data_IF_175184933463
#
_entry.id   IF_175184933463
#
_cell.length_a   1.000
_cell.length_b   1.000
_cell.length_c   1.000
_cell.angle_alpha   90.00
_cell.angle_beta   90.00
_cell.angle_gamma   90.00
#
_symmetry.space_group_name_H-M   'P 1'
#
loop_
_entity.id
_entity.type
_entity.pdbx_description
1 polymer ?
#
# COMPACT_ATOMS: atom_id res chain seq x y z
N UNK A 1 17.72 23.85 61.17
CA UNK A 1 17.92 23.56 59.89
C UNK A 1 16.79 22.33 59.19
N UNK A 2 16.20 23.24 58.55
CA UNK A 2 15.14 22.14 57.75
C UNK A 2 15.28 21.64 56.17
N UNK A 3 15.49 20.57 56.21
CA UNK A 3 16.33 20.45 54.54
C UNK A 3 14.83 20.76 53.80
N UNK A 4 14.78 21.53 53.13
CA UNK A 4 14.40 21.91 51.83
C UNK A 4 13.86 20.90 50.37
N UNK A 5 12.97 19.56 50.84
CA UNK A 5 12.66 18.49 49.43
C UNK A 5 12.18 19.02 48.36
N UNK A 6 12.97 19.77 47.30
CA UNK A 6 12.38 20.01 45.88
C UNK A 6 11.77 18.61 45.56
N UNK A 7 10.77 18.29 45.16
CA UNK A 7 9.78 17.51 44.41
C UNK A 7 10.35 18.21 43.06
N UNK A 8 10.69 17.98 41.71
CA UNK A 8 10.57 17.85 40.86
C UNK A 8 9.73 17.19 40.29
N UNK A 9 8.46 17.32 40.01
CA UNK A 9 7.46 16.56 39.01
C UNK A 9 7.30 16.74 37.57
N UNK A 10 8.26 15.66 36.90
CA UNK A 10 8.20 15.53 35.38
C UNK A 10 7.31 15.28 35.05
N UNK A 11 6.30 16.54 34.25
CA UNK A 11 5.20 15.91 33.45
C UNK A 11 5.68 15.82 32.49
N UNK A 12 5.56 14.30 32.45
CA UNK A 12 5.94 13.29 30.67
C UNK A 12 4.53 13.64 30.31
N UNK A 13 4.56 14.31 29.39
CA UNK A 13 3.19 14.64 28.07
C UNK A 13 3.54 13.71 26.74
N UNK A 14 2.76 12.43 27.16
CA UNK A 14 2.84 11.50 26.47
C UNK A 14 1.91 12.18 25.47
N UNK A 15 2.08 12.84 24.08
CA UNK A 15 1.60 13.12 22.94
C UNK A 15 0.82 11.64 22.41
N UNK A 16 -0.48 11.26 23.25
CA UNK A 16 -0.71 10.55 22.56
C UNK A 16 -1.20 10.92 21.07
N UNK A 17 -0.66 9.80 19.72
CA UNK A 17 -0.70 10.27 18.75
C UNK A 17 -2.49 9.81 18.59
N UNK A 18 -3.49 10.33 18.87
CA UNK A 18 -4.98 10.14 18.68
C UNK A 18 -4.67 9.85 16.89
N UNK A 19 -4.91 8.31 16.89
CA UNK A 19 -5.24 8.02 15.20
C UNK A 19 -6.43 8.83 15.13
N UNK A 20 -6.38 9.25 13.51
CA UNK A 20 -7.35 9.97 13.18
C UNK A 20 -8.46 8.52 12.67
N UNK A 21 -9.89 9.14 12.95
CA UNK A 21 -11.06 8.39 12.89
C UNK A 21 -11.07 8.22 10.92
N UNK A 22 -11.11 6.47 10.81
CA UNK A 22 -11.26 6.41 9.49
C UNK A 22 -12.46 6.37 9.11
N UNK A 23 -12.63 6.09 7.77
CA UNK A 23 -14.14 6.45 7.70
C UNK A 23 -15.41 5.30 7.62
N UNK A 24 -14.67 4.47 7.72
CA UNK A 24 -15.64 3.30 8.68
C UNK A 24 -15.91 3.96 9.57
N UNK A 25 -15.16 4.38 10.89
CA UNK A 25 -15.32 4.99 12.00
C UNK A 25 -16.38 5.81 12.55
N UNK A 26 -16.74 6.89 10.72
CA UNK A 26 -17.56 7.75 10.97
C UNK A 26 -18.77 7.51 10.40
N UNK A 27 -19.05 6.17 9.91
CA UNK A 27 -20.17 5.81 9.41
C UNK A 27 -20.31 5.67 7.91
N UNK A 28 -19.22 5.88 7.41
CA UNK A 28 -19.50 5.73 5.46
C UNK A 28 -18.50 3.86 5.44
N UNK A 29 -19.28 3.25 5.53
CA UNK A 29 -19.35 1.49 5.10
C UNK A 29 -18.56 1.26 3.51
N UNK A 30 -17.92 1.17 3.03
CA UNK A 30 -17.79 0.78 1.80
C UNK A 30 -17.93 -0.59 0.82
N UNK A 31 -18.54 -0.85 0.28
CA UNK A 31 -18.70 -2.39 0.17
C UNK A 31 -19.56 -3.48 1.13
N UNK A 32 -20.13 -4.41 0.62
CA UNK A 32 -20.99 -5.29 1.42
C UNK A 32 -20.31 -6.42 2.19
N UNK A 33 -18.75 -6.71 1.93
CA UNK A 33 -18.25 -8.05 2.60
C UNK A 33 -18.02 -6.98 4.00
N UNK A 34 -17.71 -8.03 5.17
CA UNK A 34 -17.28 -7.49 6.11
C UNK A 34 -15.71 -7.80 6.48
N UNK A 35 -15.27 -6.77 7.23
CA UNK A 35 -13.83 -6.61 7.54
C UNK A 35 -13.33 -7.17 8.64
N UNK A 36 -11.70 -7.87 7.67
CA UNK A 36 -10.91 -8.43 9.31
C UNK A 36 -11.24 -7.44 10.26
N UNK A 37 -10.52 -8.07 11.34
CA UNK A 37 -10.40 -7.42 12.63
C UNK A 37 -9.71 -5.89 12.52
N UNK A 38 -8.67 -6.11 11.73
CA UNK A 38 -7.85 -4.71 11.83
C UNK A 38 -8.56 -3.76 10.22
N UNK A 39 -8.85 -4.15 9.90
CA UNK A 39 -9.29 -3.77 8.65
C UNK A 39 -8.60 -3.30 7.79
N UNK A 40 -7.04 -4.13 7.41
CA UNK A 40 -5.80 -4.25 6.94
C UNK A 40 -5.14 -5.37 5.95
N UNK A 41 -4.69 -5.16 5.29
CA UNK A 41 -3.44 -6.13 4.77
C UNK A 41 -3.08 -7.59 5.47
N UNK A 42 -2.74 -7.07 6.10
CA UNK A 42 -2.34 -7.71 7.87
C UNK A 42 -3.50 -8.79 8.68
N UNK A 43 -4.74 -8.70 7.65
CA UNK A 43 -6.16 -9.47 8.35
C UNK A 43 -5.53 -10.76 7.74
N UNK A 44 -4.55 -11.00 7.30
CA UNK A 44 -4.41 -12.32 6.19
C UNK A 44 -3.43 -12.56 7.37
N UNK A 45 -3.38 -14.13 8.00
CA UNK A 45 -1.69 -14.58 8.67
C UNK A 45 -0.85 -14.63 8.33
N UNK A 46 -0.03 -14.00 8.87
CA UNK A 46 1.49 -14.51 8.56
C UNK A 46 1.95 -12.69 7.41
N UNK A 47 0.67 -11.74 7.12
CA UNK A 47 1.33 -10.81 6.52
C UNK A 47 1.74 -9.74 7.47
N UNK A 48 2.91 -9.27 7.31
CA UNK A 48 3.69 -8.03 7.92
C UNK A 48 3.74 -6.54 7.24
N UNK A 49 3.88 -5.38 7.76
CA UNK A 49 4.09 -4.68 7.14
C UNK A 49 4.89 -3.59 8.53
N UNK A 50 6.02 -3.02 7.91
CA UNK A 50 7.05 -2.02 8.10
C UNK A 50 7.25 -0.57 7.77
N UNK A 51 7.39 0.49 8.15
CA UNK A 51 7.63 1.79 8.00
C UNK A 51 9.29 1.89 8.59
N UNK A 52 9.52 3.37 7.80
CA UNK A 52 10.53 4.23 7.89
C UNK A 52 10.13 5.05 7.54
N UNK A 53 10.06 6.88 7.74
CA UNK A 53 9.59 7.68 7.84
C UNK A 53 11.11 8.52 7.53
N UNK A 54 11.11 9.13 6.43
CA UNK A 54 11.85 10.35 6.64
C UNK A 54 11.22 11.66 6.39
N UNK A 55 11.46 12.64 7.58
CA UNK A 55 11.08 13.92 7.79
C UNK A 55 12.02 14.94 8.60
N UNK A 56 12.84 15.46 7.76
CA UNK A 56 13.82 16.12 7.75
C UNK A 56 14.19 17.45 7.25
N UNK A 57 14.73 18.39 8.18
CA UNK A 57 14.96 19.80 7.72
C UNK A 57 13.31 20.26 6.79
N UNK A 58 13.52 21.36 5.86
CA UNK A 58 12.28 21.65 5.09
C UNK A 58 12.09 21.06 3.96
N UNK A 59 13.34 20.27 3.80
CA UNK A 59 13.33 19.68 1.65
C UNK A 59 12.69 17.24 1.91
N UNK A 60 13.28 17.03 3.14
CA UNK A 60 13.20 15.53 3.38
C UNK A 60 11.49 15.28 3.42
N UNK A 61 10.79 14.62 2.42
CA UNK A 61 9.46 13.91 2.68
C UNK A 61 9.60 12.90 1.96
N UNK A 62 10.25 11.46 2.66
CA UNK A 62 10.18 10.34 2.11
C UNK A 62 9.79 9.23 2.84
N UNK A 63 10.24 8.07 2.54
CA UNK A 63 10.60 6.90 3.29
C UNK A 63 10.54 5.56 2.48
N UNK A 64 9.95 4.70 3.19
CA UNK A 64 9.84 3.38 2.90
C UNK A 64 9.46 2.38 3.48
N UNK A 65 8.30 1.37 2.61
CA UNK A 65 6.92 0.61 3.23
C UNK A 65 7.76 -0.64 2.69
N UNK A 66 7.58 -1.63 4.07
CA UNK A 66 8.21 -3.24 3.45
C UNK A 66 6.67 -3.82 3.86
N UNK A 67 6.29 -4.89 2.87
CA UNK A 67 5.22 -5.50 2.79
C UNK A 67 5.64 -7.28 3.02
N UNK A 68 5.88 -8.51 3.91
CA UNK A 68 5.89 -9.43 3.85
C UNK A 68 4.85 -10.28 3.82
N UNK A 69 5.10 -10.96 2.93
CA UNK A 69 3.56 -12.02 2.69
C UNK A 69 3.54 -13.29 3.68
N UNK A 70 4.79 -13.52 4.33
CA UNK A 70 4.77 -14.15 5.47
C UNK A 70 5.92 -14.27 6.41
N UNK A 71 6.21 -14.80 7.27
CA UNK A 71 7.41 -15.20 8.28
C UNK A 71 8.60 -15.98 8.18
N UNK A 72 9.64 -15.76 7.18
CA UNK A 72 10.63 -17.12 6.86
C UNK A 72 11.15 -16.53 5.51
N UNK A 73 12.41 -17.44 5.18
CA UNK A 73 12.97 -17.14 4.10
C UNK A 73 12.33 -17.04 2.28
N UNK A 74 11.87 -16.35 2.08
CA UNK A 74 11.09 -16.05 0.70
C UNK A 74 11.87 -16.50 -0.28
N UNK A 75 13.20 -16.53 -0.11
CA UNK A 75 14.03 -17.16 -1.69
C UNK A 75 13.89 -18.81 -1.51
N UNK A 76 14.01 -19.39 -0.18
CA UNK A 76 13.93 -20.81 0.50
C UNK A 76 12.43 -21.15 -0.23
N UNK A 77 11.38 -20.28 -0.08
CA UNK A 77 10.09 -20.90 -0.21
C UNK A 77 9.25 -19.93 -0.94
N UNK A 78 9.32 -19.33 -2.14
CA UNK A 78 8.23 -18.81 -2.51
C UNK A 78 7.13 -18.54 -2.65
N UNK A 79 6.14 -17.46 -2.89
CA UNK A 79 4.69 -17.75 -2.87
C UNK A 79 4.53 -17.14 -4.29
N UNK A 80 3.27 -17.50 -4.89
CA UNK A 80 2.72 -17.41 -6.09
C UNK A 80 2.45 -16.00 -6.72
N UNK A 81 2.23 -15.57 -7.53
CA UNK A 81 2.16 -13.82 -7.55
C UNK A 81 2.20 -13.54 -9.19
N UNK A 82 1.45 -12.49 -9.01
CA UNK A 82 0.94 -11.62 -10.63
C UNK A 82 1.20 -10.21 -10.57
N UNK A 83 1.22 -9.46 -11.85
CA UNK A 83 1.73 -8.10 -11.75
C UNK A 83 0.55 -7.59 -12.29
N UNK A 84 -0.12 -6.58 -12.65
CA UNK A 84 -0.97 -5.68 -13.72
C UNK A 84 -0.71 -4.75 -13.53
N UNK A 85 0.40 -4.32 -15.31
CA UNK A 85 0.26 -2.88 -14.87
C UNK A 85 -0.91 -2.11 -15.44
N UNK A 86 -1.81 -1.27 -15.04
CA UNK A 86 -3.01 -0.36 -15.28
C UNK A 86 -2.56 1.03 -16.31
N UNK A 87 -1.24 1.73 -15.73
CA UNK A 87 -0.68 2.42 -16.56
C UNK A 87 1.05 2.26 -16.51
N UNK A 88 1.87 2.02 -17.60
CA UNK A 88 3.12 2.03 -17.11
C UNK A 88 4.30 3.07 -17.08
N UNK A 89 4.04 4.43 -16.51
CA UNK A 89 4.51 5.27 -16.91
C UNK A 89 5.18 5.31 -15.32
N UNK A 90 6.19 4.22 -14.92
CA UNK A 90 6.81 4.07 -13.90
C UNK A 90 7.88 3.10 -13.77
N UNK A 91 8.35 2.84 -12.35
CA UNK A 91 9.49 1.89 -12.16
C UNK A 91 8.69 0.65 -11.38
N UNK A 92 8.63 -0.33 -11.79
CA UNK A 92 8.27 -1.52 -11.21
C UNK A 92 9.69 -2.67 -11.27
N UNK A 93 10.61 -2.53 -10.49
CA UNK A 93 11.48 -3.63 -10.40
C UNK A 93 11.47 -5.17 -10.09
N UNK A 94 11.89 -6.11 -10.51
CA UNK A 94 11.01 -7.34 -10.69
C UNK A 94 10.16 -8.04 -11.43
N UNK A 95 9.21 -6.81 -12.44
CA UNK A 95 8.00 -7.18 -13.15
C UNK A 95 8.98 -8.52 -14.06
N UNK A 96 9.68 -8.59 -14.86
CA UNK A 96 9.74 -9.56 -15.78
C UNK A 96 10.21 -11.02 -15.37
N UNK A 97 10.49 -10.89 -13.95
CA UNK A 97 10.38 -11.99 -13.12
C UNK A 97 9.33 -12.77 -12.89
N UNK A 98 8.53 -11.77 -12.13
CA UNK A 98 6.97 -12.39 -11.72
C UNK A 98 5.92 -12.60 -13.08
N UNK A 99 6.58 -11.70 -14.07
CA UNK A 99 5.60 -11.94 -15.36
C UNK A 99 5.76 -13.29 -16.10
N UNK A 100 7.05 -13.71 -15.91
CA UNK A 100 8.02 -14.73 -16.74
C UNK A 100 7.41 -16.37 -15.26
N UNK A 101 7.83 -16.10 -14.17
CA UNK A 101 7.88 -17.63 -13.42
C UNK A 101 6.50 -17.21 -12.39
N UNK A 102 5.63 -16.46 -12.29
CA UNK A 102 4.09 -16.36 -11.81
C UNK A 102 4.56 -16.39 -10.14
N UNK A 103 5.65 -16.30 -9.60
CA UNK A 103 6.08 -15.81 -8.36
C UNK A 103 6.97 -14.70 -7.52
N UNK A 104 7.06 -14.33 -6.35
CA UNK A 104 8.14 -13.70 -6.01
C UNK A 104 9.05 -14.18 -4.73
N UNK A 105 10.20 -13.70 -4.81
CA UNK A 105 11.33 -14.47 -4.01
C UNK A 105 12.19 -13.37 -2.67
N UNK A 106 11.67 -12.84 -3.07
CA UNK A 106 11.51 -11.60 -1.69
C UNK A 106 10.47 -10.79 -1.21
N UNK A 107 11.10 -9.89 -0.22
CA UNK A 107 9.66 -9.14 0.14
C UNK A 107 9.37 -7.98 -0.58
N UNK A 108 8.03 -7.54 -0.76
CA UNK A 108 7.91 -6.23 -1.85
C UNK A 108 7.95 -4.98 -0.45
N UNK A 109 8.65 -3.89 -1.60
CA UNK A 109 9.53 -2.81 -0.73
C UNK A 109 8.49 -1.87 -2.14
N UNK A 110 8.28 -0.60 -1.14
CA UNK A 110 7.68 0.50 -1.34
C UNK A 110 8.69 2.05 -1.25
N UNK A 111 8.74 2.74 -2.29
CA UNK A 111 9.77 3.44 -1.75
C UNK A 111 9.45 5.15 -3.18
N UNK A 112 10.35 6.01 -3.40
CA UNK A 112 10.13 7.12 -4.18
C UNK A 112 11.01 6.64 -5.39
N UNK A 113 10.56 7.14 -6.31
CA UNK A 113 11.17 6.80 -7.83
C UNK A 113 12.69 6.44 -8.23
N UNK A 114 13.06 7.67 -7.31
CA UNK A 114 14.61 7.60 -7.69
C UNK A 114 15.69 6.86 -6.55
N UNK A 115 14.89 6.16 -5.69
CA UNK A 115 15.66 5.37 -4.41
C UNK A 115 15.03 3.74 -5.20
N UNK A 116 14.27 3.39 -5.95
CA UNK A 116 14.37 1.93 -6.57
C UNK A 116 15.78 1.46 -6.61
N UNK A 117 16.78 1.82 -6.88
CA UNK A 117 17.72 0.74 -7.26
C UNK A 117 18.42 0.91 -6.14
N UNK A 118 18.52 1.77 -4.72
CA UNK A 118 18.90 1.34 -3.57
C UNK A 118 18.19 0.47 -3.05
N UNK A 119 16.91 0.25 -2.82
CA UNK A 119 15.77 -0.53 -2.36
C UNK A 119 15.80 -2.07 -2.74
N UNK A 120 16.68 -2.11 -4.38
CA UNK A 120 16.95 -3.50 -5.23
C UNK A 120 17.98 -3.68 -4.25
N UNK A 121 18.57 -2.79 -4.03
CA UNK A 121 20.31 -3.14 -3.24
C UNK A 121 20.22 -3.59 -2.27
N UNK A 122 19.60 -3.15 -1.31
CA UNK A 122 18.88 -3.24 -0.22
C UNK A 122 18.11 -4.87 -0.01
N UNK A 123 17.06 -5.13 -1.03
CA UNK A 123 16.87 -6.48 -1.04
C UNK A 123 18.09 -7.59 -0.96
N UNK A 124 19.02 -7.38 -2.01
CA UNK A 124 20.02 -8.53 -2.32
C UNK A 124 20.36 -8.58 -1.24
N UNK A 125 20.73 -7.47 -0.47
CA UNK A 125 21.73 -7.96 0.77
C UNK A 125 21.18 -8.66 1.69
N UNK A 126 19.74 -8.56 1.53
CA UNK A 126 18.67 -8.76 2.99
C UNK A 126 18.74 -10.05 2.32
N UNK A 127 18.60 -10.63 1.24
CA UNK A 127 18.13 -11.89 0.97
C UNK A 127 19.78 -13.04 0.76
N UNK A 128 20.85 -12.22 0.61
CA UNK A 128 22.30 -13.06 0.67
C UNK A 128 22.63 -12.82 1.88
N UNK A 129 22.33 -12.07 2.86
CA UNK A 129 22.48 -12.86 4.00
C UNK A 129 21.97 -13.51 4.98
N UNK A 130 21.10 -13.94 4.91
CA UNK A 130 20.20 -15.04 5.25
C UNK A 130 20.67 -16.87 4.88
N UNK A 131 21.08 -17.33 6.06
CA UNK A 131 22.04 -18.54 6.20
C UNK A 131 21.74 -19.54 4.98
N UNK A 132 20.62 -19.64 5.12
CA UNK A 132 20.38 -20.83 4.32
C UNK A 132 20.17 -20.41 2.22
N UNK A 133 20.64 -19.19 2.22
CA UNK A 133 20.87 -18.97 0.95
C UNK A 133 22.52 -18.53 0.61
N UNK A 134 23.18 -19.54 1.11
CA UNK A 134 25.28 -18.89 0.89
C UNK A 134 25.51 -19.17 -0.02
N UNK A 135 24.67 -20.57 -0.88
CA UNK A 135 25.15 -20.68 -2.22
C UNK A 135 23.99 -20.34 -3.21
N UNK A 136 23.47 -19.10 -2.95
CA UNK A 136 22.77 -18.22 -3.79
C UNK A 136 23.79 -17.57 -4.87
N UNK A 137 23.01 -17.31 -5.90
CA UNK A 137 24.24 -16.68 -6.62
C UNK A 137 22.96 -15.46 -7.63
N UNK A 138 21.63 -15.47 -7.75
CA UNK A 138 21.01 -14.55 -8.34
C UNK A 138 19.50 -14.06 -7.47
N UNK A 139 19.25 -12.47 -7.23
CA UNK A 139 18.13 -12.43 -6.64
C UNK A 139 17.12 -11.08 -7.45
N UNK A 140 16.16 -11.42 -7.33
CA UNK A 140 15.06 -10.44 -8.31
C UNK A 140 14.42 -9.98 -7.58
N UNK A 141 14.60 -8.67 -7.29
CA UNK A 141 14.07 -7.17 -5.91
C UNK A 141 12.73 -7.23 -6.58
N UNK A 142 11.92 -7.09 -5.97
CA UNK A 142 10.27 -6.61 -6.00
C UNK A 142 10.44 -5.26 -5.26
N UNK A 143 10.33 -3.97 -6.18
CA UNK A 143 10.13 -2.86 -5.51
C UNK A 143 9.25 -1.97 -6.50
N UNK A 144 8.29 -1.15 -5.98
CA UNK A 144 7.85 -0.35 -6.63
C UNK A 144 7.66 0.92 -6.52
N UNK A 145 7.26 2.18 -6.94
CA UNK A 145 7.51 3.23 -6.36
C UNK A 145 6.22 4.59 -6.46
N UNK A 146 6.14 5.66 -6.52
CA UNK A 146 5.49 6.67 -6.50
C UNK A 146 6.43 8.04 -6.72
N UNK A 147 6.52 8.70 -7.14
CA UNK A 147 7.14 10.07 -7.03
C UNK A 147 6.65 11.35 -6.20
N UNK A 148 7.10 11.56 -5.31
CA UNK A 148 6.98 12.25 -4.07
C UNK A 148 7.92 13.55 -4.00
N UNK A 149 8.54 14.29 -5.13
CA UNK A 149 9.48 15.14 -5.73
C UNK A 149 8.75 16.16 -5.20
N UNK A 150 7.61 16.50 -5.50
CA UNK A 150 6.92 18.00 -5.15
C UNK A 150 6.96 18.38 -3.65
N UNK A 151 7.17 17.49 -2.48
CA UNK A 151 7.21 17.43 -1.18
C UNK A 151 8.27 17.12 -0.70
N UNK A 152 9.36 16.70 -1.71
CA UNK A 152 10.54 15.86 -1.15
C UNK A 152 11.62 16.46 -2.41
N UNK A 153 13.12 16.61 -1.63
CA UNK A 153 14.09 16.52 -2.49
C UNK A 153 14.48 15.01 -3.12
N UNK A 154 13.78 14.88 -3.90
CA UNK A 154 13.57 13.54 -4.43
C UNK A 154 14.81 13.24 -5.30
N UNK A 155 15.74 14.16 -5.63
CA UNK A 155 17.29 14.28 -6.25
C UNK A 155 18.39 13.87 -5.46
N UNK A 156 18.01 14.22 -3.83
CA UNK A 156 19.07 14.03 -3.07
C UNK A 156 19.23 12.61 -2.47
N UNK A 157 18.06 11.44 -3.28
CA UNK A 157 17.93 10.23 -2.72
C UNK A 157 18.72 9.78 -1.50
N UNK A 158 17.44 10.70 -0.37
CA UNK A 158 17.82 10.44 0.92
C UNK A 158 17.45 8.72 1.61
N UNK A 159 16.79 8.08 0.55
CA UNK A 159 16.71 6.95 1.36
C UNK A 159 17.79 5.79 1.21
N UNK A 160 18.18 5.23 2.30
CA UNK A 160 19.39 4.64 2.13
C UNK A 160 19.14 3.05 2.14
N UNK A 161 19.99 2.33 1.96
CA UNK A 161 19.80 0.91 1.71
C UNK A 161 19.68 0.14 3.60
N UNK A 162 20.55 1.18 4.65
CA UNK A 162 19.79 0.49 6.20
C UNK A 162 18.40 0.99 6.59
N UNK A 163 18.10 1.85 5.66
CA UNK A 163 16.30 2.11 5.94
C UNK A 163 15.58 1.13 5.21
N UNK A 164 15.91 0.49 4.50
CA UNK A 164 14.61 -0.39 3.36
C UNK A 164 15.63 -1.86 4.23
N UNK A 165 16.47 -1.98 4.74
CA UNK A 165 16.69 -3.16 6.06
C UNK A 165 16.00 -2.72 7.17
N UNK A 166 15.95 -1.73 7.84
CA UNK A 166 14.88 -1.23 8.77
C UNK A 166 13.39 -1.46 8.75
N UNK A 167 13.18 -0.98 8.08
CA UNK A 167 11.30 -1.18 7.25
C UNK A 167 11.02 -2.96 7.49
N UNK A 168 12.21 -3.69 6.98
CA UNK A 168 11.74 -4.97 7.06
C UNK A 168 11.56 -5.54 8.20
N UNK A 169 12.79 -5.03 9.14
CA UNK A 169 13.00 -5.25 10.40
C UNK A 169 11.51 -4.89 11.31
N UNK A 170 10.98 -3.80 11.07
CA UNK A 170 9.83 -3.29 11.74
C UNK A 170 8.93 -3.78 11.38
N UNK A 171 8.70 -4.84 10.49
CA UNK A 171 7.28 -5.49 9.87
C UNK A 171 6.82 -6.04 10.65
N UNK A 172 5.39 -5.98 11.18
CA UNK A 172 4.49 -6.67 12.35
C UNK A 172 3.44 -6.54 11.58
N UNK A 173 2.49 -7.68 12.15
CA UNK A 173 1.23 -8.12 12.07
C UNK A 173 -0.13 -7.12 12.78
N UNK A 174 -0.88 -6.86 12.67
CA UNK A 174 -1.76 -6.18 13.36
C UNK A 174 -2.15 -5.13 12.70
N UNK A 175 -2.37 -3.75 13.71
CA UNK A 175 -2.63 -2.50 12.92
C UNK A 175 -1.94 -1.91 11.64
N UNK A 176 -1.88 -1.43 10.88
CA UNK A 176 -0.83 -0.66 10.11
C UNK A 176 -1.32 0.61 10.18
N UNK A 177 0.07 1.34 10.27
CA UNK A 177 -0.16 3.18 10.15
C UNK A 177 -0.38 3.62 8.72
N UNK A 178 -1.01 4.48 8.34
CA UNK A 178 -1.70 5.08 7.61
C UNK A 178 -1.06 6.31 7.05
N UNK A 179 -1.76 7.13 6.11
CA UNK A 179 -1.13 8.52 5.99
C UNK A 179 0.21 8.73 5.72
N UNK A 180 0.72 9.81 5.91
CA UNK A 180 2.25 10.09 5.72
C UNK A 180 2.65 9.50 6.76
N UNK A 181 2.84 8.03 5.74
CA UNK A 181 4.08 7.45 6.53
C UNK A 181 4.64 6.20 5.58
N UNK A 182 5.89 5.60 5.91
CA UNK A 182 6.95 5.63 5.07
C UNK A 182 7.00 5.30 3.56
N UNK A 183 6.53 4.97 2.85
CA UNK A 183 6.58 5.34 1.41
C UNK A 183 5.54 6.41 0.98
N UNK A 184 4.59 6.43 1.84
CA UNK A 184 3.26 7.75 1.64
C UNK A 184 3.80 9.13 2.01
N UNK A 185 5.07 9.07 2.96
CA UNK A 185 5.42 10.79 3.41
C UNK A 185 5.31 11.98 2.57
N UNK A 186 5.73 11.57 1.38
CA UNK A 186 5.52 12.88 0.70
C UNK A 186 4.72 13.26 -0.73
N UNK A 187 3.65 12.09 -0.95
CA UNK A 187 2.70 11.84 -1.75
C UNK A 187 1.51 12.79 -1.93
N UNK A 188 1.09 13.04 -3.00
CA UNK A 188 -0.23 13.68 -3.22
C UNK A 188 -1.58 12.68 -3.73
N UNK A 189 -2.54 13.13 -3.43
CA UNK A 189 -3.70 12.44 -3.98
C UNK A 189 -5.23 13.34 -4.30
N UNK A 190 -5.88 13.26 -5.34
CA UNK A 190 -6.65 13.73 -5.58
C UNK A 190 -6.39 15.82 -5.32
N UNK A 191 -4.98 16.21 -5.44
CA UNK A 191 -4.81 17.25 -4.83
C UNK A 191 -4.51 17.54 -3.47
N UNK A 192 -4.98 16.46 -2.71
CA UNK A 192 -4.84 16.86 -1.43
C UNK A 192 -3.83 15.56 -0.83
N UNK A 193 -3.15 15.59 0.33
CA UNK A 193 -2.05 15.08 0.60
C UNK A 193 -2.28 13.53 1.16
N UNK A 194 -1.85 12.63 -0.14
CA UNK A 194 -2.32 11.15 0.10
C UNK A 194 -1.09 10.40 0.89
N UNK A 195 -0.83 9.22 0.69
CA UNK A 195 -0.76 8.46 1.66
C UNK A 195 -0.33 6.55 1.71
N UNK A 196 -0.08 6.03 2.66
CA UNK A 196 -0.46 4.87 2.91
C UNK A 196 -1.69 4.15 3.26
N UNK A 197 -2.28 3.47 2.49
CA UNK A 197 -3.88 3.13 2.76
C UNK A 197 -4.10 1.80 2.94
N UNK A 198 -4.90 1.34 3.67
CA UNK A 198 -5.43 -0.39 3.82
C UNK A 198 -6.48 -0.85 4.04
N UNK A 199 -6.90 -1.77 3.59
CA UNK A 199 -8.45 -2.47 3.98
C UNK A 199 -8.52 -3.89 3.99
N UNK A 200 -9.66 -4.74 4.01
CA UNK A 200 -9.49 -5.95 4.22
C UNK A 200 -11.14 -6.23 4.07
N UNK A 201 -11.14 -7.67 3.29
CA UNK A 201 -12.72 -7.98 3.06
C UNK A 201 -12.64 -9.58 3.26
N UNK A 202 -13.29 -9.97 4.44
CA UNK A 202 -13.27 -11.95 4.73
C UNK A 202 -14.81 -12.04 4.08
N UNK A 203 -14.63 -12.82 2.89
CA UNK A 203 -15.34 -13.74 2.37
C UNK A 203 -16.53 -14.38 3.71
N UNK A 204 -17.85 -15.10 3.35
CA UNK A 204 -18.92 -15.42 3.68
C UNK A 204 -17.96 -17.30 3.96
N UNK A 205 -18.19 -18.17 4.60
CA UNK A 205 -17.80 -19.15 4.39
C UNK A 205 -18.39 -20.16 3.37
N UNK A 206 -19.58 -19.47 3.16
CA UNK A 206 -20.15 -20.50 2.15
C UNK A 206 -19.83 -19.81 0.72
N UNK A 207 -19.02 -18.44 0.90
CA UNK A 207 -18.12 -17.82 -0.74
C UNK A 207 -16.56 -18.49 -0.38
N UNK A 208 -16.50 -19.90 0.61
CA UNK A 208 -14.70 -19.92 0.80
C UNK A 208 -14.12 -19.37 1.83
N UNK A 209 -14.80 -18.19 2.39
CA UNK A 209 -14.13 -17.99 3.96
C UNK A 209 -12.65 -17.28 4.04
N UNK A 210 -12.31 -16.96 2.54
CA UNK A 210 -11.04 -16.31 2.15
C UNK A 210 -11.08 -14.54 2.73
N UNK A 211 -10.06 -14.45 3.24
CA UNK A 211 -9.53 -13.03 3.16
C UNK A 211 -8.81 -12.31 1.92
N UNK A 212 -9.25 -11.07 1.77
CA UNK A 212 -8.34 -10.10 0.69
C UNK A 212 -8.42 -9.12 1.39
N UNK A 213 -6.94 -8.72 1.66
CA UNK A 213 -6.32 -7.36 2.33
C UNK A 213 -5.41 -6.75 0.98
N UNK A 214 -5.74 -5.48 1.22
CA UNK A 214 -5.11 -4.42 0.30
C UNK A 214 -4.26 -3.36 0.94
N UNK A 215 -3.49 -2.97 0.44
CA UNK A 215 -2.69 -2.23 0.94
C UNK A 215 -1.81 -0.85 -0.16
N UNK A 216 -2.34 0.14 -0.21
CA UNK A 216 -1.98 0.91 -1.31
C UNK A 216 -1.06 2.41 -0.76
N UNK A 217 -0.10 2.61 -2.23
CA UNK A 217 1.02 4.30 -1.55
C UNK A 217 -0.19 4.82 -2.91
N UNK A 218 -0.78 5.95 -2.78
CA UNK A 218 -1.40 6.43 -3.11
C UNK A 218 -0.80 8.14 -3.83
N UNK A 219 -0.82 8.34 -4.62
CA UNK A 219 0.22 9.72 -5.82
C UNK A 219 -0.74 10.35 -6.99
N UNK A 220 -1.62 10.56 -7.14
CA UNK A 220 -2.32 10.07 -8.44
C UNK A 220 -3.72 11.32 -8.48
N UNK A 221 -3.93 11.86 -9.42
CA UNK A 221 -5.23 12.75 -9.77
C UNK A 221 -6.32 12.08 -10.16
N UNK A 222 -7.45 12.69 -10.37
CA UNK A 222 -8.52 12.63 -10.98
C UNK A 222 -9.66 13.00 -10.35
N UNK A 223 -11.26 12.64 -10.45
CA UNK A 223 -12.39 13.25 -10.02
C UNK A 223 -12.56 12.40 -8.60
N UNK A 224 -12.67 12.75 -7.28
CA UNK A 224 -12.57 11.90 -6.38
C UNK A 224 -14.13 11.56 -6.21
N UNK A 225 -14.24 10.84 -6.03
CA UNK A 225 -15.16 9.56 -5.41
C UNK A 225 -15.15 8.90 -4.04
N UNK A 226 -16.39 9.15 -3.36
CA UNK A 226 -16.23 8.32 -2.24
C UNK A 226 -17.85 7.65 -2.03
N UNK A 227 -17.52 6.60 -2.49
CA UNK A 227 -18.71 5.54 -1.93
C UNK A 227 -19.99 5.96 -2.66
N UNK A 228 -19.58 6.29 -4.08
CA UNK A 228 -20.66 7.03 -5.04
C UNK A 228 -21.42 8.30 -4.92
N UNK A 229 -20.54 9.36 -3.84
CA UNK A 229 -20.62 10.68 -3.82
C UNK A 229 -19.53 11.26 -4.67
N UNK A 230 -19.86 12.11 -5.75
CA UNK A 230 -19.02 12.98 -6.37
C UNK A 230 -18.42 14.01 -5.58
N UNK A 231 -17.55 13.78 -4.50
CA UNK A 231 -17.31 14.75 -3.46
C UNK A 231 -16.28 16.14 -4.21
N UNK A 232 -15.44 15.64 -5.41
CA UNK A 232 -14.25 16.43 -6.01
C UNK A 232 -15.62 17.51 -6.85
N UNK A 233 -16.22 17.34 -7.27
CA UNK A 233 -17.60 18.50 -7.50
C UNK A 233 -18.20 19.13 -6.66
N UNK A 234 -18.57 18.62 -5.81
CA UNK A 234 -19.48 19.05 -4.85
C UNK A 234 -18.60 20.07 -3.88
N UNK A 235 -17.43 20.14 -3.85
CA UNK A 235 -16.43 20.76 -3.50
C UNK A 235 -16.14 21.87 -4.18
N UNK A 236 -15.89 21.54 -5.47
CA UNK A 236 -15.59 22.56 -6.63
C UNK A 236 -14.42 22.37 -7.28
N UNK A 237 -13.58 21.20 -6.46
CA UNK A 237 -11.99 20.91 -6.82
C UNK A 237 -12.07 19.71 -7.04
N UNK A 238 -11.51 19.61 -8.30
CA UNK A 238 -10.96 18.57 -9.58
C UNK A 238 -10.17 19.03 -10.70
N UNK A 239 -9.04 18.47 -11.08
CA UNK A 239 -8.06 17.77 -11.51
C UNK A 239 -7.77 19.13 -12.95
N UNK A 240 -8.47 18.72 -13.82
CA UNK A 240 -8.84 19.77 -15.03
C UNK A 240 -9.47 20.56 -14.71
N UNK A 241 -10.43 21.29 -13.76
CA UNK A 241 -10.70 22.68 -13.56
C UNK A 241 -10.34 23.99 -13.48
N UNK A 242 -9.11 24.10 -13.81
CA UNK A 242 -8.03 25.09 -14.12
C UNK A 242 -7.13 24.27 -15.13
N UNK A 243 -7.12 23.55 -15.88
CA UNK A 243 -5.43 23.20 -16.42
C UNK A 243 -6.25 21.79 -16.71
N UNK A 244 -6.52 21.80 -18.33
CA UNK A 244 -6.76 20.79 -19.45
C UNK A 244 -5.38 20.41 -20.13
N UNK A 245 -4.45 21.43 -19.51
CA UNK A 245 -2.85 21.24 -20.38
C UNK A 245 -2.26 20.78 -19.78
N UNK A 246 -2.28 20.96 -18.71
CA UNK A 246 -0.56 20.56 -17.78
C UNK A 246 -0.76 19.12 -17.43
N UNK A 247 0.23 18.18 -17.32
CA UNK A 247 0.52 16.55 -17.48
C UNK A 247 0.89 16.73 -15.73
N UNK A 248 0.10 15.88 -15.64
CA UNK A 248 -0.16 15.29 -13.94
C UNK A 248 0.75 13.90 -13.86
N UNK A 249 1.58 14.26 -13.30
CA UNK A 249 2.16 12.99 -13.24
C UNK A 249 1.42 12.39 -11.69
N UNK A 250 1.49 11.36 -11.81
CA UNK A 250 0.67 10.39 -11.02
C UNK A 250 1.18 9.13 -10.55
N UNK A 251 0.47 8.62 -9.80
CA UNK A 251 1.71 6.83 -9.46
C UNK A 251 0.39 6.14 -8.36
N UNK A 252 0.19 4.72 -8.48
CA UNK A 252 -0.75 4.27 -7.65
C UNK A 252 0.04 3.25 -7.36
N UNK A 253 0.74 2.38 -6.66
CA UNK A 253 0.97 0.86 -6.07
C UNK A 253 -0.01 0.25 -5.11
N UNK A 254 -0.71 -0.66 -5.88
CA UNK A 254 -1.79 -1.43 -5.03
C UNK A 254 -1.44 -2.93 -4.66
N UNK A 255 -1.18 -3.33 -3.09
CA UNK A 255 -0.79 -4.43 -3.21
C UNK A 255 -1.78 -5.44 -3.12
N UNK A 256 -2.48 -6.46 -3.16
CA UNK A 256 -3.63 -7.38 -3.38
C UNK A 256 -2.75 -8.67 -2.15
N UNK A 257 -3.26 -8.71 -1.20
CA UNK A 257 -3.20 -10.25 -0.53
C UNK A 257 -3.93 -10.93 -0.52
N UNK A 258 -4.25 -12.55 -0.49
CA UNK A 258 -5.23 -13.37 0.03
C UNK A 258 -4.50 -14.92 0.59
N UNK A 259 -5.33 -15.56 1.21
CA UNK A 259 -5.16 -16.44 1.55
C UNK A 259 -6.05 -17.98 0.88
N UNK A 260 -6.13 -17.41 0.19
CA UNK A 260 -6.87 -18.58 -1.40
C UNK A 260 -5.73 -18.71 -1.72
N UNK A 261 -6.07 -19.78 -2.26
CA UNK A 261 -5.02 -20.92 -3.01
C UNK A 261 -5.40 -20.73 -4.29
N UNK A 262 -4.35 -19.32 -5.01
CA UNK A 262 -4.54 -18.82 -6.34
C UNK A 262 -2.93 -19.24 -6.88
N UNK A 263 -3.59 -19.69 -8.33
CA UNK A 263 -2.18 -19.61 -9.28
C UNK A 263 -1.73 -18.34 -9.69
N UNK A 264 -0.63 -18.10 -10.66
CA UNK A 264 -0.27 -16.58 -10.91
C UNK A 264 -1.24 -16.31 -11.93
N UNK A 265 -1.94 -17.12 -13.01
CA UNK A 265 -3.08 -16.31 -14.04
C UNK A 265 -4.69 -16.02 -13.06
N UNK A 266 -5.02 -16.59 -12.29
CA UNK A 266 -5.96 -16.23 -10.96
C UNK A 266 -5.54 -14.84 -10.90
N UNK A 267 -4.25 -14.41 -10.22
CA UNK A 267 -3.42 -13.42 -9.15
C UNK A 267 -3.88 -12.11 -10.12
N UNK A 268 -3.07 -12.44 -11.42
CA UNK A 268 -3.43 -12.04 -12.65
C UNK A 268 -4.88 -10.93 -12.77
N UNK A 269 -5.76 -12.14 -12.88
CA UNK A 269 -7.17 -11.70 -13.01
C UNK A 269 -7.28 -10.53 -11.47
N UNK A 270 -7.10 -11.23 -10.26
CA UNK A 270 -7.37 -10.18 -9.24
C UNK A 270 -6.94 -9.18 -9.07
N UNK A 271 -5.38 -8.80 -9.70
CA UNK A 271 -5.08 -7.64 -9.91
C UNK A 271 -5.62 -6.55 -10.54
N UNK A 272 -6.21 -7.08 -11.55
CA UNK A 272 -6.80 -6.42 -12.89
C UNK A 272 -8.32 -5.88 -12.06
N UNK A 273 -8.67 -6.23 -11.03
CA UNK A 273 -9.67 -5.52 -10.37
C UNK A 273 -9.76 -4.69 -9.25
N UNK A 274 -8.38 -4.70 -8.70
CA UNK A 274 -8.06 -3.66 -8.40
C UNK A 274 -8.03 -2.34 -8.30
N UNK A 275 -7.47 -2.42 -10.06
CA UNK A 275 -8.10 -1.46 -11.00
C UNK A 275 -9.41 -0.62 -11.02
N UNK A 276 -10.48 -1.74 -10.92
CA UNK A 276 -11.99 -1.21 -11.09
C UNK A 276 -12.14 0.13 -9.51
N UNK A 277 -11.37 -0.51 -8.52
CA UNK A 277 -11.62 0.02 -7.30
C UNK A 277 -11.09 1.46 -7.41
N UNK A 278 -10.16 1.40 -7.98
CA UNK A 278 -9.27 3.08 -7.87
C UNK A 278 -10.07 3.49 -8.99
N UNK A 279 -10.55 3.49 -10.07
CA UNK A 279 -11.59 3.88 -10.73
C UNK A 279 -12.76 4.46 -10.06
N UNK A 280 -13.18 3.46 -8.65
CA UNK A 280 -14.36 3.66 -8.55
C UNK A 280 -14.37 5.44 -7.50
N UNK A 281 -13.10 5.60 -7.03
CA UNK A 281 -12.58 6.65 -6.26
C UNK A 281 -12.16 7.80 -7.21
N UNK A 282 -12.37 7.49 -8.66
CA UNK A 282 -12.61 8.77 -9.68
C UNK A 282 -11.12 8.78 -10.12
N UNK A 283 -9.97 8.18 -10.38
CA UNK A 283 -9.16 8.09 -10.24
C UNK A 283 -8.92 7.53 -11.69
N UNK A 284 -7.77 8.35 -12.54
CA UNK A 284 -8.69 8.04 -13.92
C UNK A 284 -6.83 7.20 -14.81
N UNK A 285 -6.05 6.80 -14.27
CA UNK A 285 -4.67 6.17 -14.61
C UNK A 285 -4.14 6.92 -15.73
N UNK A 286 -3.81 8.22 -15.78
CA UNK A 286 -3.17 9.39 -16.37
C UNK A 286 -2.32 9.16 -17.52
N UNK A 287 -1.99 9.62 -18.57
CA UNK A 287 -1.09 9.17 -19.44
C UNK A 287 0.51 9.25 -18.44
N UNK A 288 1.35 10.00 -17.24
CA UNK A 288 2.22 10.33 -17.00
C UNK A 288 1.75 9.19 -15.56
N UNK A 289 1.03 8.43 -15.21
CA UNK A 289 0.97 7.42 -14.24
C UNK A 289 1.44 6.40 -13.90
N UNK A 290 2.13 5.81 -12.93
CA UNK A 290 2.84 4.59 -12.72
C UNK A 290 1.54 3.83 -12.01
N UNK A 291 0.81 3.39 -12.42
CA UNK A 291 -0.50 2.23 -11.87
C UNK A 291 0.20 0.99 -12.01
N UNK A 292 0.73 0.15 -11.04
CA UNK A 292 0.43 -1.33 -10.81
C UNK A 292 -0.06 -1.65 -9.83
N UNK A 293 -0.44 -3.12 -9.82
CA UNK A 293 -1.09 -3.67 -9.05
C UNK A 293 -0.18 -5.17 -8.83
N UNK A 294 0.08 -5.81 -7.68
CA UNK A 294 0.85 -6.68 -7.12
C UNK A 294 -0.13 -7.64 -6.48
N UNK A 295 -0.36 -8.84 -7.05
CA UNK A 295 -1.39 -9.47 -6.31
C UNK A 295 -0.37 -11.00 -5.73
N UNK A 296 -0.82 -11.32 -4.65
CA UNK A 296 -0.34 -12.62 -3.90
C UNK A 296 -1.11 -13.51 -3.13
N UNK A 297 -0.62 -14.75 -3.61
CA UNK A 297 -1.41 -15.93 -2.52
C UNK A 297 -0.01 -16.21 -1.30
N UNK A 298 -0.31 -16.12 -0.21
CA UNK A 298 -0.04 -16.33 1.03
C UNK A 298 -0.30 -17.89 1.27
N UNK A 299 -1.30 -18.94 0.38
CA UNK A 299 -1.61 -20.27 0.54
C UNK A 299 -0.54 -21.08 0.75
N UNK A 300 -0.17 -21.73 2.05
CA UNK A 300 0.64 -22.67 2.77
C UNK A 300 1.55 -23.70 1.31
N UNK A 301 0.21 -23.95 1.36
CA UNK A 301 0.11 -25.34 0.55
C UNK A 301 0.83 -25.13 -1.35
N UNK A 302 0.44 -23.58 -1.35
CA UNK A 302 0.65 -23.24 -2.86
C UNK A 302 2.42 -22.35 -2.68
N UNK A 303 3.43 -22.53 -1.61
CA UNK A 303 4.55 -22.05 -1.55
C UNK A 303 5.71 -22.98 -2.71
N UNK A 304 6.52 -22.27 -3.24
CA UNK A 304 7.26 -22.81 -3.99
C UNK A 304 8.52 -23.05 -3.78
N UNK A 305 9.15 -23.94 -3.32
CA UNK A 305 10.43 -24.52 -2.81
C UNK A 305 11.80 -24.01 -3.46
N UNK A 306 12.94 -23.53 -3.60
CA UNK A 306 13.69 -22.99 -4.10
C UNK A 306 14.33 -23.92 -4.78
N UNK A 307 14.35 -24.98 -4.11
CA UNK A 307 15.39 -26.70 -4.25
C UNK A 307 14.09 -27.72 -3.91
N UNK A 308 13.94 -28.87 -4.67
CA UNK A 308 13.10 -29.97 -4.56
C UNK A 308 13.84 -31.55 -5.54
N UNK A 309 13.10 -32.25 -4.49
CA UNK A 309 14.14 -33.61 -4.96
C UNK A 309 12.57 -34.20 -6.34
N UNK A 310 11.39 -33.45 -6.36
CA UNK A 310 10.50 -33.71 -7.04
C UNK A 310 10.55 -32.58 -8.52
N UNK A 311 10.38 -33.10 -9.48
CA UNK A 311 10.39 -32.17 -10.74
C UNK A 311 9.01 -31.85 -10.68
N UNK A 312 7.81 -32.04 -10.26
CA UNK A 312 6.35 -32.05 -10.28
C UNK A 312 5.81 -30.60 -8.67
N UNK A 313 5.49 -29.38 -9.36
CA UNK A 313 4.80 -28.57 -8.91
C UNK A 313 3.23 -29.00 -9.24
N UNK A 314 2.65 -29.30 -7.89
CA UNK A 314 0.90 -29.32 -7.70
C UNK A 314 0.03 -28.71 -7.04
N UNK A 315 -0.10 -27.14 -7.02
CA UNK A 315 -0.48 -26.50 -6.41
C UNK A 315 -2.21 -26.37 -6.43
N UNK A 316 -2.64 -26.22 -5.68
CA UNK A 316 -4.44 -26.10 -5.11
C UNK A 316 -4.55 -24.84 -5.56
N UNK A 317 -5.64 -25.11 -6.98
CA UNK A 317 -5.59 -23.40 -7.22
C UNK A 317 -7.12 -23.57 -7.24
N UNK A 318 -8.51 -22.04 -7.04
CA UNK A 318 -9.55 -22.54 -7.22
C UNK A 318 -9.93 -22.44 -8.56
N UNK A 319 -11.42 -23.11 -8.70
CA UNK A 319 -12.05 -23.39 -9.61
C UNK A 319 -12.42 -21.67 -10.39
N UNK A 320 -12.39 -21.23 -11.54
CA UNK A 320 -12.72 -19.87 -11.76
C UNK A 320 -14.42 -19.64 -11.94
N UNK A 321 -15.01 -20.69 -11.62
CA UNK A 321 -16.55 -20.06 -11.22
C UNK A 321 -16.60 -19.86 -9.62
N UNK A 322 -15.54 -19.95 -8.75
CA UNK A 322 -14.80 -19.14 -7.68
C UNK A 322 -14.76 -18.08 -7.21
N UNK A 323 -14.12 -17.45 -8.17
CA UNK A 323 -13.39 -16.05 -8.36
C UNK A 323 -14.08 -15.30 -7.96
N UNK A 324 -15.32 -14.86 -8.42
CA UNK A 324 -16.57 -13.99 -8.61
C UNK A 324 -16.35 -13.15 -7.02
N UNK A 325 -16.70 -13.82 -5.50
CA UNK A 325 -16.51 -13.00 -4.66
C UNK A 325 -14.95 -12.44 -4.32
N UNK A 326 -14.09 -12.87 -4.58
CA UNK A 326 -12.24 -12.71 -4.35
C UNK A 326 -12.56 -11.46 -5.70
N UNK A 327 -13.11 -11.10 -6.95
CA UNK A 327 -13.20 -10.04 -7.41
C UNK A 327 -14.06 -8.94 -7.01
N UNK A 328 -15.07 -9.05 -6.31
CA UNK A 328 -15.20 -8.09 -5.69
C UNK A 328 -14.82 -7.58 -3.90
N UNK A 329 -14.67 -8.61 -3.42
CA UNK A 329 -14.04 -8.15 -2.53
C UNK A 329 -12.83 -7.08 -2.62
N UNK A 330 -11.70 -7.44 -3.57
CA UNK A 330 -10.61 -6.75 -4.40
C UNK A 330 -11.23 -5.42 -4.84
N UNK A 331 -12.41 -5.43 -5.25
CA UNK A 331 -12.72 -3.83 -5.68
C UNK A 331 -12.63 -3.05 -4.29
N UNK A 332 -13.71 -3.42 -3.82
CA UNK A 332 -14.22 -3.12 -1.97
C UNK A 332 -13.21 -2.24 -1.29
N UNK A 333 -11.96 -3.11 -1.10
CA UNK A 333 -11.09 -3.19 -0.24
C UNK A 333 -10.22 -2.42 -0.98
N UNK A 334 -9.72 -2.23 -2.32
CA UNK A 334 -9.02 -1.48 -3.05
C UNK A 334 -9.65 -0.09 -2.66
N UNK A 335 -11.05 0.10 -3.24
CA UNK A 335 -11.62 1.46 -3.12
C UNK A 335 -11.37 2.15 -1.35
N UNK A 336 -12.19 1.27 -0.90
CA UNK A 336 -11.97 1.73 0.97
C UNK A 336 -10.18 2.12 1.37
N UNK A 337 -9.44 1.20 0.92
CA UNK A 337 -7.99 1.54 1.15
C UNK A 337 -7.79 2.87 0.74
N UNK A 338 -7.49 3.28 -0.13
CA UNK A 338 -7.99 4.76 -1.17
C UNK A 338 -8.13 5.82 -0.14
N UNK A 339 -9.28 5.62 0.32
CA UNK A 339 -10.09 6.81 0.85
C UNK A 339 -9.29 6.80 2.43
N UNK A 340 -9.04 5.38 3.02
CA UNK A 340 -8.33 5.40 3.86
C UNK A 340 -7.43 6.08 4.38
N UNK A 341 -6.07 5.94 3.01
CA UNK A 341 -5.22 6.78 2.87
C UNK A 341 -5.42 8.69 2.71
N UNK A 342 -6.56 8.69 2.54
CA UNK A 342 -6.81 10.51 2.44
C UNK A 342 -7.16 10.67 3.90
N UNK A 343 -8.20 10.22 4.39
CA UNK A 343 -8.68 10.27 6.10
C UNK A 343 -7.24 10.64 6.60
N UNK A 344 -6.74 9.66 6.58
CA UNK A 344 -5.44 9.30 7.80
C UNK A 344 -3.99 10.37 7.52
N UNK A 345 -4.06 11.17 5.95
CA UNK A 345 -3.15 12.22 5.68
C UNK A 345 -3.16 13.56 6.62
N UNK A 346 -2.32 14.12 6.79
CA UNK A 346 -2.22 15.21 7.11
C UNK A 346 -1.49 16.36 6.32
N UNK A 347 -1.96 17.46 6.79
CA UNK A 347 -1.09 18.80 6.04
C UNK A 347 0.01 18.35 5.72
N UNK A 348 1.30 18.59 5.28
CA UNK A 348 2.38 18.64 4.92
C UNK A 348 3.35 20.02 4.42
N UNK A 349 4.04 20.62 4.58
CA UNK A 349 4.64 21.58 4.02
C UNK A 349 6.29 20.62 3.85
N UNK A 350 6.77 20.35 2.94
CA UNK A 350 8.02 20.15 2.26
C UNK A 350 8.49 20.98 1.35
N UNK A 351 9.91 20.30 0.81
CA UNK A 351 10.70 21.18 -0.63
C UNK A 351 10.32 22.65 -1.35
N UNK A 352 11.04 24.00 -1.34
CA UNK A 352 10.73 24.93 -1.85
C UNK A 352 9.25 25.91 -0.79
N UNK A 353 9.03 25.19 0.27
CA UNK A 353 7.66 25.55 1.09
C UNK A 353 6.40 25.00 0.32
N UNK A 354 6.92 24.60 -0.20
CA UNK A 354 5.66 23.46 -1.17
C UNK A 354 4.27 23.15 0.19
N UNK A 355 3.38 23.53 -0.05
CA UNK A 355 2.23 23.05 0.89
C UNK A 355 1.24 22.39 0.50
N UNK A 356 0.54 21.00 0.15
CA UNK A 356 -0.10 20.23 0.35
C UNK A 356 -1.24 19.79 1.72
N UNK A 357 -1.99 20.69 1.69
CA UNK A 357 -3.20 19.94 2.53
C UNK A 357 -4.10 18.99 3.06
N UNK A 358 -4.61 18.28 3.49
CA UNK A 358 -5.37 17.45 3.80
C UNK A 358 -6.40 17.52 3.68
N UNK A 359 -7.20 16.31 3.27
CA UNK A 359 -8.66 16.71 2.56
C UNK A 359 -9.57 17.07 3.46
N UNK A 360 -10.32 18.00 3.36
CA UNK A 360 -11.23 18.26 4.44
C UNK A 360 -12.37 17.37 4.75
N UNK A 361 -12.12 16.80 5.71
CA UNK A 361 -12.72 15.62 6.19
C UNK A 361 -14.22 15.92 6.67
N UNK A 362 -14.55 17.44 7.43
CA UNK A 362 -15.62 18.16 7.61
C UNK A 362 -16.67 18.06 6.43
N UNK A 363 -15.89 18.55 5.42
CA UNK A 363 -16.93 19.16 4.59
C UNK A 363 -17.71 18.00 3.84
N UNK A 364 -16.51 16.99 3.28
CA UNK A 364 -17.09 15.32 3.33
C UNK A 364 -17.96 14.47 4.24
N UNK A 365 -17.93 14.80 5.06
CA UNK A 365 -18.90 14.10 6.54
C UNK A 365 -20.26 14.74 5.77
N UNK A 366 -20.22 16.20 6.26
CA UNK A 366 -21.43 16.68 5.52
C UNK A 366 -22.55 16.27 4.00
N UNK A 367 -21.29 16.01 3.31
CA UNK A 367 -21.80 15.49 1.89
C UNK A 367 -21.92 14.21 1.92
N UNK A 368 -21.67 13.41 3.10
CA UNK A 368 -22.14 11.64 3.12
C UNK A 368 -23.45 11.60 3.80
N UNK A 369 -23.58 13.13 4.99
CA UNK A 369 -24.61 13.29 5.37
C UNK A 369 -25.94 13.70 4.44
N UNK A 370 -25.41 14.53 3.02
CA UNK A 370 -26.26 15.32 2.41
C UNK A 370 -27.10 14.01 1.80
N UNK A 371 -25.64 13.19 0.95
CA UNK A 371 -26.65 12.15 0.01
C UNK A 371 -26.75 10.76 0.90
N UNK A 372 -27.29 10.76 2.56
CA UNK A 372 -27.67 9.64 2.88
C UNK A 372 -26.55 8.60 3.08
N UNK A 373 -25.22 8.44 3.15
CA UNK A 373 -24.36 7.31 2.63
C UNK A 373 -23.74 6.90 4.10
N UNK A 374 -24.08 7.83 5.24
CA UNK A 374 -23.49 7.15 6.79
C UNK A 374 -24.88 5.99 6.90
N UNK A 375 -24.50 5.14 8.12
CA UNK A 375 -24.81 4.39 8.54
C UNK A 375 -24.73 4.22 10.19
#
# INVERSE_FOLDING_TARGET
MKKLLLIILSLIFTLSLIAKDRPRDLGIEIGVFKTGKYNAITDIKGVKVGHVTLIEGNDIRTGVTAILPYDGNMFQMKVPAAIHIGNGFGKLAGYSQVKELGNIETPIILTNTLSVPTACNALITYTLDQKENENVRSVNSLVGETNDGWLNDIRGRHVTEADVLKAIKKAKGGKVEEGNVGAGTGTICFGYKGGIGTASRVLPKTLGGYTIGVLVQTNFGGKLEINGVQVAEEIGDYYYREKILNEADGSCMIIVMTDAPLDARNLERLAKRAMLGLAKTGGIASNGSGDYVIAVSTAEENRIPYDSETRLYTPSVLRNDAMSPLFMATIEATEEAIVNSLFAAETMTGRDEHKVDAMPVDRVMDLMKKYNKLK
#
